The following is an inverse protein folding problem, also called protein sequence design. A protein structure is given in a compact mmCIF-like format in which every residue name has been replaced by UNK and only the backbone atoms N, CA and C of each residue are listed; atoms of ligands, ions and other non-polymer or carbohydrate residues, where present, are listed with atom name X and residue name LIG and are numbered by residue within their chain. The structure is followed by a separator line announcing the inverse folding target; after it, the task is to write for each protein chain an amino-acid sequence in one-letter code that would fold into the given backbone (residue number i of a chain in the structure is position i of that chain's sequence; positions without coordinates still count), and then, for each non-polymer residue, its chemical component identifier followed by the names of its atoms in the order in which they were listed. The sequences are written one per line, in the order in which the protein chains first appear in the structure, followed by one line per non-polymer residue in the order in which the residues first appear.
data_IF_779858019413
#
_entry.id   IF_779858019413
#
_cell.length_a   1.000
_cell.length_b   1.000
_cell.length_c   1.000
_cell.angle_alpha   90.00
_cell.angle_beta   90.00
_cell.angle_gamma   90.00
#
_symmetry.space_group_name_H-M   'P 1'
#
loop_
_entity.id
_entity.type
_entity.pdbx_description
1 polymer ?
#
# COMPACT_ATOMS: atom_id res chain seq x y z
N UNK A 1 14.64 -9.41 2.33
CA UNK A 1 13.77 -9.13 3.47
C UNK A 1 14.68 -8.05 3.69
N UNK A 2 16.24 -7.48 3.51
CA UNK A 2 16.87 -6.76 3.34
C UNK A 2 17.02 -5.08 3.05
N UNK A 3 16.55 -5.58 1.25
CA UNK A 3 16.14 -4.78 0.13
C UNK A 3 15.98 -3.29 0.62
N UNK A 4 14.75 -2.89 1.80
CA UNK A 4 14.26 -1.76 1.68
C UNK A 4 16.10 -0.76 2.91
N UNK A 5 16.50 -1.89 3.39
CA UNK A 5 17.72 -1.04 3.98
C UNK A 5 18.42 -0.97 2.90
N UNK A 6 19.17 -1.78 2.37
CA UNK A 6 20.04 -1.46 1.51
C UNK A 6 20.18 -0.34 0.34
N UNK A 7 18.90 0.25 0.45
CA UNK A 7 18.55 0.97 -0.72
C UNK A 7 18.41 2.42 0.32
N UNK A 8 17.73 2.52 1.10
CA UNK A 8 17.29 3.45 1.62
C UNK A 8 17.89 4.24 3.39
N UNK A 9 18.34 3.06 3.45
CA UNK A 9 19.03 3.43 4.66
C UNK A 9 20.39 4.74 5.11
N UNK A 10 20.92 5.77 4.10
CA UNK A 10 21.49 6.69 3.66
C UNK A 10 20.43 8.01 3.64
N UNK A 11 19.22 7.56 3.30
CA UNK A 11 18.34 8.63 2.83
C UNK A 11 17.18 8.65 3.63
N UNK A 12 16.69 8.16 4.38
CA UNK A 12 15.63 8.32 5.60
C UNK A 12 16.40 8.06 7.43
N UNK A 13 15.99 8.61 8.18
CA UNK A 13 16.65 9.06 9.14
C UNK A 13 16.65 7.51 10.24
N UNK A 14 15.89 6.43 9.74
CA UNK A 14 15.55 4.95 10.40
C UNK A 14 14.41 4.16 9.66
N UNK A 15 15.33 2.89 9.64
CA UNK A 15 13.87 2.19 9.28
C UNK A 15 13.92 0.86 10.22
N UNK A 16 12.73 0.43 10.20
CA UNK A 16 12.10 -0.36 11.25
C UNK A 16 12.07 -1.29 10.57
N UNK A 17 12.32 -2.63 10.79
CA UNK A 17 12.55 -4.29 10.87
C UNK A 17 11.02 -4.95 11.16
N UNK A 18 9.85 -4.99 10.24
CA UNK A 18 8.68 -5.46 10.68
C UNK A 18 8.43 -6.79 10.30
N UNK A 19 9.54 -7.74 9.88
CA UNK A 19 9.88 -9.02 9.49
C UNK A 19 9.12 -9.03 8.19
N UNK A 20 8.69 -10.15 7.69
CA UNK A 20 7.61 -10.24 6.03
C UNK A 20 6.63 -9.91 6.36
N UNK A 21 6.32 -8.95 5.03
CA UNK A 21 5.41 -8.41 5.23
C UNK A 21 4.52 -8.63 3.73
N UNK A 22 3.38 -8.84 3.11
CA UNK A 22 2.60 -8.89 1.70
C UNK A 22 2.99 -7.84 1.05
N UNK A 23 3.76 -7.98 -0.28
CA UNK A 23 3.68 -6.92 -0.78
C UNK A 23 2.90 -6.75 -2.24
N UNK A 24 1.64 -7.21 -1.67
CA UNK A 24 0.31 -6.63 -2.93
C UNK A 24 -0.08 -5.27 -2.21
N UNK A 25 -0.63 -4.24 -3.35
CA UNK A 25 -0.80 -3.24 -2.85
C UNK A 25 -2.36 -2.93 -2.48
N UNK A 26 -2.05 -1.76 -1.64
CA UNK A 26 -3.75 -1.99 -1.18
C UNK A 26 -5.02 -1.53 -2.21
N UNK A 27 -6.51 -1.52 -2.25
CA UNK A 27 -6.92 -0.97 -3.35
C UNK A 27 -7.08 0.72 -2.26
N UNK A 28 -7.36 1.40 -3.79
CA UNK A 28 -7.19 2.60 -4.05
C UNK A 28 -9.22 2.51 -4.34
N UNK A 29 -9.75 3.70 -3.81
CA UNK A 29 -11.47 4.28 -4.00
C UNK A 29 -10.93 6.00 -3.63
N UNK A 30 -11.69 6.15 -4.82
CA UNK A 30 -11.72 7.51 -5.05
C UNK A 30 -13.20 7.69 -4.52
N UNK A 31 -13.02 8.80 -3.48
CA UNK A 31 -14.26 9.32 -2.44
C UNK A 31 -14.53 11.02 -2.63
N UNK A 32 -13.78 11.47 -3.91
CA UNK A 32 -13.90 12.93 -4.06
C UNK A 32 -15.53 13.43 -4.34
N UNK A 33 -16.14 12.53 -5.64
CA UNK A 33 -17.18 12.57 -5.98
C UNK A 33 -18.55 12.32 -5.50
N UNK A 34 -19.88 11.70 -5.68
CA UNK A 34 -21.09 11.21 -5.07
C UNK A 34 -21.37 10.06 -4.94
N UNK A 35 -20.41 9.26 -5.61
CA UNK A 35 -20.12 7.65 -6.34
C UNK A 35 -18.95 7.52 -5.96
N UNK A 36 -18.40 6.35 -5.51
CA UNK A 36 -17.01 5.87 -4.80
C UNK A 36 -16.45 5.68 -5.71
N UNK A 37 -15.29 5.84 -6.94
CA UNK A 37 -14.71 4.87 -7.88
C UNK A 37 -13.28 4.53 -7.66
N UNK A 38 -13.38 3.05 -8.20
CA UNK A 38 -12.13 2.36 -7.83
C UNK A 38 -11.06 2.69 -8.60
N UNK A 39 -10.27 3.37 -8.16
CA UNK A 39 -9.09 4.15 -8.95
C UNK A 39 -7.82 2.37 -9.29
N UNK A 40 -7.42 1.72 -7.89
CA UNK A 40 -6.93 0.49 -8.04
C UNK A 40 -7.49 -0.47 -7.43
N UNK A 41 -7.65 -2.02 -7.74
CA UNK A 41 -7.68 -3.20 -7.38
C UNK A 41 -6.03 -3.66 -6.68
N UNK A 42 -6.76 -4.07 -5.11
CA UNK A 42 -5.49 -4.60 -4.96
C UNK A 42 -6.12 -5.12 -3.46
N UNK A 43 -5.62 -5.67 -2.61
CA UNK A 43 -5.76 -6.70 -1.64
C UNK A 43 -6.95 -6.19 -0.80
N UNK A 44 -7.70 -5.55 -1.19
CA UNK A 44 -9.10 -5.10 -0.15
C UNK A 44 -9.88 -5.65 -1.58
N UNK A 45 -10.71 -6.40 -0.92
CA UNK A 45 -11.82 -6.82 -1.80
C UNK A 45 -12.92 -5.79 -1.87
N UNK A 46 -13.51 -5.17 -3.26
CA UNK A 46 -14.60 -4.33 -2.71
C UNK A 46 -15.41 -4.10 -3.07
N UNK A 47 -16.24 -5.44 -2.86
CA UNK A 47 -17.51 -6.11 -3.06
C UNK A 47 -18.70 -5.35 -2.46
N UNK A 48 -18.24 -4.60 -1.02
CA UNK A 48 -19.22 -3.84 -0.44
C UNK A 48 -18.88 -2.30 -1.20
N UNK A 49 -19.02 -2.09 -2.08
CA UNK A 49 -18.84 -0.45 -3.25
C UNK A 49 -19.19 -0.86 -4.25
N UNK A 50 -19.42 -2.49 -4.50
CA UNK A 50 -20.47 -2.78 -5.64
C UNK A 50 -22.07 -2.63 -5.31
#
# INVERSE_FOLDING_TARGET
PYEIRESLEHQVDLVIDGGHCGIDPTTVVDMTGDVPVILRHGVGAPDFIA
#
